data_IF_910862528303
#
_entry.id   IF_910862528303
#
_cell.length_a   1.000
_cell.length_b   1.000
_cell.length_c   1.000
_cell.angle_alpha   90.00
_cell.angle_beta   90.00
_cell.angle_gamma   90.00
#
_symmetry.space_group_name_H-M   'P 1'
#
loop_
_entity.id
_entity.type
_entity.pdbx_description
1 polymer ?
#
# COMPACT_ATOMS: atom_id res chain seq x y z
N UNK A 1 -0.28 3.95 2.10
CA UNK A 1 -1.43 4.74 2.36
C UNK A 1 -1.90 5.89 1.72
N UNK A 2 -0.86 7.30 2.38
CA UNK A 2 -1.25 8.31 2.03
C UNK A 2 -1.48 8.81 0.62
N UNK A 3 -0.38 8.00 -0.15
CA UNK A 3 -0.14 8.21 -1.64
C UNK A 3 -1.46 7.84 -2.08
N UNK A 4 -2.22 6.65 -1.94
CA UNK A 4 -3.10 5.95 -2.61
C UNK A 4 -4.15 7.18 -1.82
N UNK A 5 -4.59 7.67 -0.83
CA UNK A 5 -5.37 8.82 -0.10
C UNK A 5 -5.61 9.98 -1.02
N UNK A 6 -4.50 11.07 -1.21
CA UNK A 6 -4.10 11.70 -2.39
C UNK A 6 -4.85 11.40 -3.80
N UNK A 7 -4.22 10.39 -4.07
CA UNK A 7 -5.14 9.45 -6.14
C UNK A 7 -6.21 9.45 -5.49
N UNK A 8 -6.92 9.01 -5.12
CA UNK A 8 -8.55 8.48 -4.84
C UNK A 8 -9.18 9.68 -4.53
N UNK A 9 -8.92 10.94 -3.69
CA UNK A 9 -9.15 12.09 -3.56
C UNK A 9 -9.20 13.04 -4.62
N UNK A 10 -8.29 12.88 -5.75
CA UNK A 10 -8.01 13.25 -7.46
C UNK A 10 -9.21 13.35 -7.63
N UNK A 11 -9.11 11.36 -7.54
CA UNK A 11 -9.92 10.97 -9.30
C UNK A 11 -11.18 10.81 -8.29
N UNK A 12 -12.36 10.97 -7.28
CA UNK A 12 -12.93 11.98 -6.56
C UNK A 12 -13.53 12.95 -6.85
N UNK A 13 -12.49 13.94 -6.72
CA UNK A 13 -12.86 15.25 -7.54
C UNK A 13 -13.12 15.29 -9.11
N UNK A 14 -12.21 14.60 -10.22
CA UNK A 14 -12.43 14.66 -11.36
C UNK A 14 -13.48 13.70 -11.81
N UNK A 15 -14.28 12.77 -10.96
CA UNK A 15 -15.26 11.44 -11.38
C UNK A 15 -16.55 12.93 -10.71
N UNK A 16 -16.45 13.69 -10.04
CA UNK A 16 -17.46 14.76 -9.37
C UNK A 16 -17.69 15.50 -10.71
N UNK A 17 -16.32 16.19 -11.20
CA UNK A 17 -16.28 17.08 -12.26
C UNK A 17 -17.03 16.76 -13.96
N UNK A 18 -16.55 15.72 -14.28
CA UNK A 18 -17.82 14.90 -15.17
C UNK A 18 -18.70 14.52 -15.08
N UNK A 19 -19.54 14.21 -14.11
CA UNK A 19 -20.82 14.52 -13.65
C UNK A 19 -21.74 15.32 -13.43
N UNK A 20 -21.05 16.87 -12.80
CA UNK A 20 -21.31 17.94 -12.83
C UNK A 20 -21.47 18.91 -13.95
N UNK A 21 -20.44 18.75 -15.20
CA UNK A 21 -19.85 19.29 -15.81
C UNK A 21 -20.66 19.15 -17.39
N UNK A 22 -20.25 17.36 -17.52
CA UNK A 22 -20.65 17.17 -19.37
C UNK A 22 -22.27 16.66 -19.08
N UNK A 23 -22.73 17.85 -20.29
CA UNK A 23 -23.92 17.31 -20.51
C UNK A 23 -24.21 15.68 -21.10
N UNK A 24 -25.17 15.11 -20.86
CA UNK A 24 -25.53 13.93 -20.81
C UNK A 24 -24.68 12.56 -20.58
N UNK A 25 -23.77 12.78 -19.42
CA UNK A 25 -22.95 11.76 -19.07
C UNK A 25 -24.25 10.78 -18.03
N UNK A 26 -24.96 11.82 -17.35
CA UNK A 26 -25.74 10.87 -15.87
C UNK A 26 -26.98 10.16 -16.71
N UNK A 27 -27.23 10.74 -17.99
CA UNK A 27 -28.27 10.36 -18.94
C UNK A 27 -27.70 8.94 -19.58
N UNK A 28 -26.70 8.45 -19.84
CA UNK A 28 -25.42 7.72 -20.56
C UNK A 28 -25.81 8.00 -22.27
N UNK A 29 -25.75 9.54 -22.40
CA UNK A 29 -25.83 9.44 -23.76
C UNK A 29 -24.65 10.29 -24.41
N UNK A 30 -23.55 10.55 -23.18
CA UNK A 30 -22.31 10.91 -23.34
C UNK A 30 -21.50 10.56 -22.84
N UNK A 31 -20.42 9.98 -23.75
CA UNK A 31 -19.13 9.46 -22.89
C UNK A 31 -18.27 9.81 -22.24
N UNK A 32 -18.21 9.08 -21.26
CA UNK A 32 -16.87 9.61 -19.93
C UNK A 32 -15.53 10.39 -20.54
N UNK A 33 -15.03 10.67 -20.34
CA UNK A 33 -13.21 11.14 -20.56
C UNK A 33 -12.14 9.98 -19.47
N UNK A 34 -12.44 8.65 -19.58
CA UNK A 34 -11.58 7.66 -19.03
C UNK A 34 -9.68 8.43 -19.07
N UNK A 35 -9.52 8.68 -20.40
CA UNK A 35 -8.21 9.38 -20.47
C UNK A 35 -7.79 9.85 -19.42
N UNK A 36 -8.58 11.25 -18.61
CA UNK A 36 -7.87 11.91 -17.45
C UNK A 36 -7.84 11.19 -16.54
N UNK A 37 -8.57 10.48 -15.86
CA UNK A 37 -8.87 9.03 -14.83
C UNK A 37 -7.88 8.33 -15.05
N UNK A 38 -7.51 7.83 -15.70
CA UNK A 38 -5.83 7.16 -16.34
C UNK A 38 -4.78 7.85 -15.40
N UNK A 39 -4.28 8.93 -15.90
CA UNK A 39 -3.86 10.11 -16.27
C UNK A 39 -3.20 10.27 -14.78
N UNK A 40 -4.59 10.59 -13.72
CA UNK A 40 -4.39 10.88 -12.40
C UNK A 40 -3.53 9.56 -12.05
N UNK A 41 -4.30 8.50 -12.05
CA UNK A 41 -3.62 6.87 -11.53
C UNK A 41 -2.26 7.16 -11.78
N UNK A 42 -2.02 6.86 -12.84
CA UNK A 42 -0.58 6.90 -13.48
C UNK A 42 0.55 7.79 -13.01
N UNK A 43 -0.03 9.28 -13.13
CA UNK A 43 1.38 10.72 -12.35
C UNK A 43 1.20 10.29 -11.17
N UNK A 44 0.64 9.83 -10.05
CA UNK A 44 0.13 9.71 -8.78
C UNK A 44 1.06 7.99 -8.56
N UNK A 45 1.29 7.35 -9.37
CA UNK A 45 2.03 5.90 -8.93
C UNK A 45 3.07 5.76 -9.33
N UNK A 46 3.68 6.80 -10.44
CA UNK A 46 4.87 7.15 -10.95
C UNK A 46 5.52 7.89 -9.85
N UNK A 47 5.02 8.96 -9.82
CA UNK A 47 5.62 9.48 -8.34
C UNK A 47 5.93 9.38 -7.37
N UNK A 48 4.61 8.69 -6.55
CA UNK A 48 4.51 8.25 -5.28
C UNK A 48 5.45 7.02 -4.58
N UNK A 49 5.81 6.44 -5.84
CA UNK A 49 6.15 4.60 -5.73
C UNK A 49 7.74 5.20 -5.14
N UNK A 50 8.50 6.06 -5.92
CA UNK A 50 10.40 6.40 -5.84
C UNK A 50 10.42 6.49 -3.85
N UNK A 51 9.20 7.03 -3.02
CA UNK A 51 9.99 7.37 -1.70
C UNK A 51 9.83 6.00 -0.98
N UNK A 52 8.64 5.12 -0.83
CA UNK A 52 8.97 4.19 -0.24
C UNK A 52 9.86 2.99 -1.19
N UNK A 53 9.89 2.85 -2.46
CA UNK A 53 11.60 2.21 -2.67
C UNK A 53 12.98 2.53 -2.48
N UNK A 54 12.93 3.87 -2.50
CA UNK A 54 14.34 4.25 -1.52
C UNK A 54 14.27 3.70 -0.15
N UNK A 55 13.41 3.74 0.28
CA UNK A 55 13.31 3.78 2.00
C UNK A 55 13.59 2.37 2.19
N UNK A 56 13.22 1.51 1.09
CA UNK A 56 13.82 -0.49 1.84
C UNK A 56 15.15 -0.53 0.73
N UNK A 57 15.44 0.06 -0.25
CA UNK A 57 16.50 0.10 -0.90
C UNK A 57 18.04 0.90 -0.06
N UNK A 58 17.66 2.13 0.62
CA UNK A 58 18.47 2.65 1.11
C UNK A 58 19.18 2.28 2.96
N UNK A 59 18.01 1.68 3.19
CA UNK A 59 17.71 1.08 4.45
C UNK A 59 19.22 -0.03 4.89
N UNK A 60 18.87 -1.17 4.09
CA UNK A 60 20.62 -2.09 4.34
C UNK A 60 21.92 -1.12 3.99
N UNK A 61 21.92 -0.36 3.18
CA UNK A 61 23.01 0.54 2.34
C UNK A 61 23.53 0.95 3.68
N UNK A 62 22.44 1.88 4.00
CA UNK A 62 23.20 3.19 5.64
C UNK A 62 23.19 2.04 6.71
N UNK A 63 22.30 1.34 7.45
CA UNK A 63 22.38 1.09 7.80
C UNK A 63 23.79 -0.28 8.38
N UNK A 64 23.65 -1.03 7.07
CA UNK A 64 25.09 -1.85 7.30
C UNK A 64 26.61 -1.10 6.61
N UNK A 65 26.41 0.37 6.21
CA UNK A 65 27.61 0.98 5.93
C UNK A 65 28.56 1.69 7.71
N UNK A 66 27.08 2.85 7.96
CA UNK A 66 27.61 3.50 8.59
C UNK A 66 27.55 2.52 10.36
N UNK A 67 26.55 1.92 10.57
CA UNK A 67 26.19 1.21 11.87
C UNK A 67 26.70 -0.44 12.10
N UNK A 68 27.17 -1.02 10.55
CA UNK A 68 27.69 -2.01 10.44
C UNK A 68 26.79 -3.20 10.76
N UNK A 69 27.48 -4.79 10.36
CA UNK A 69 26.24 -6.07 10.51
C UNK A 69 25.61 -6.37 11.44
N UNK A 70 25.82 -6.18 12.58
CA UNK A 70 25.38 -6.13 13.70
C UNK A 70 24.01 -5.32 13.86
N UNK A 71 24.52 -4.38 13.73
CA UNK A 71 22.94 -3.44 13.82
C UNK A 71 21.88 -3.67 12.78
N UNK A 72 22.69 -3.94 11.01
CA UNK A 72 21.51 -4.57 10.29
C UNK A 72 20.71 -5.96 10.70
N UNK A 73 21.83 -6.52 10.90
CA UNK A 73 21.21 -8.36 11.94
C UNK A 73 20.05 -7.86 12.76
N UNK A 74 19.88 -6.73 13.54
CA UNK A 74 18.71 -6.13 14.57
C UNK A 74 17.51 -5.85 13.39
N UNK A 75 17.95 -4.54 12.41
CA UNK A 75 16.95 -4.16 11.36
C UNK A 75 16.12 -4.95 10.88
N UNK A 76 16.91 -6.41 10.35
CA UNK A 76 16.14 -7.51 9.19
C UNK A 76 15.53 -8.32 10.55
N UNK A 77 15.69 -8.71 10.92
CA UNK A 77 14.87 -9.66 12.35
C UNK A 77 14.11 -8.80 13.35
N UNK A 78 14.04 -7.51 13.47
CA UNK A 78 12.64 -6.70 13.91
C UNK A 78 11.79 -6.56 12.72
N UNK A 79 12.00 -5.85 11.26
CA UNK A 79 11.31 -5.77 9.75
C UNK A 79 10.84 -6.77 9.78
N UNK A 80 10.97 -8.15 9.96
CA UNK A 80 10.68 -9.26 9.88
C UNK A 80 9.63 -10.06 10.94
N UNK A 81 9.66 -10.00 11.81
CA UNK A 81 8.79 -9.85 13.19
C UNK A 81 7.92 -9.04 13.26
N UNK A 82 7.70 -7.65 12.93
CA UNK A 82 6.85 -6.65 12.88
C UNK A 82 6.42 -6.54 11.49
N UNK A 83 7.05 -6.36 10.61
CA UNK A 83 6.10 -6.23 9.32
C UNK A 83 5.52 -7.64 9.16
N UNK A 84 5.55 -8.71 9.04
CA UNK A 84 4.42 -9.75 8.94
C UNK A 84 2.74 -9.91 9.76
N UNK A 85 2.90 -9.44 10.70
CA UNK A 85 2.22 -9.05 11.48
C UNK A 85 1.32 -8.04 10.94
N UNK A 86 1.76 -6.68 10.15
CA UNK A 86 1.17 -6.01 9.98
C UNK A 86 0.80 -6.26 8.01
N UNK A 87 1.43 -6.70 7.25
CA UNK A 87 1.40 -7.68 6.37
C UNK A 87 -0.34 -8.43 5.96
N UNK A 88 -0.17 -9.39 7.45
CA UNK A 88 -1.57 -10.08 7.08
C UNK A 88 -2.76 -9.40 7.83
N UNK A 89 -2.77 -8.78 8.87
CA UNK A 89 -3.84 -8.23 9.59
C UNK A 89 -4.27 -7.16 8.86
N UNK A 90 -3.64 -6.08 7.50
CA UNK A 90 -4.04 -5.27 6.87
C UNK A 90 -4.98 -6.27 5.19
N UNK A 91 -4.07 -7.50 4.89
CA UNK A 91 -4.65 -8.28 3.78
C UNK A 91 -5.81 -8.84 4.57
N UNK A 92 -5.94 -9.52 5.65
CA UNK A 92 -6.85 -10.05 6.05
C UNK A 92 -8.37 -8.99 5.77
N UNK A 93 -8.43 -8.10 7.04
CA UNK A 93 -8.97 -6.95 6.92
C UNK A 93 -9.59 -6.29 5.87
N UNK A 94 -8.87 -6.15 4.54
CA UNK A 94 -8.80 -5.17 4.01
C UNK A 94 -9.67 -6.66 2.68
N UNK A 95 -9.78 -7.51 2.48
CA UNK A 95 -10.33 -8.87 2.21
C UNK A 95 -11.79 -9.09 3.26
N UNK A 96 -11.86 -9.17 4.24
CA UNK A 96 -13.06 -9.27 4.89
C UNK A 96 -13.86 -8.23 4.30
N UNK A 97 -13.88 -6.55 4.55
CA UNK A 97 -14.81 -5.70 3.66
C UNK A 97 -14.85 -5.93 2.44
N UNK A 98 -14.35 -6.34 1.95
CA UNK A 98 -14.86 -6.34 -0.11
C UNK A 98 -15.94 -8.10 0.12
N UNK A 99 -15.19 -8.80 1.18
CA UNK A 99 -16.24 -10.24 0.85
C UNK A 99 -17.49 -9.59 2.01
N UNK A 100 -17.29 -8.95 2.82
CA UNK A 100 -18.55 -8.44 3.70
C UNK A 100 -19.54 -7.39 2.85
N UNK A 101 -18.99 -6.45 1.54
CA UNK A 101 -19.53 -5.78 0.69
C UNK A 101 -20.44 -6.79 -0.33
N UNK A 102 -19.23 -7.85 -0.81
CA UNK A 102 -19.69 -8.73 -1.80
C UNK A 102 -20.91 -9.54 -1.39
N UNK A 103 -21.30 -9.98 -0.10
CA UNK A 103 -22.24 -10.83 0.53
C UNK A 103 -23.42 -9.77 0.94
N UNK A 104 -23.53 -8.91 0.91
CA UNK A 104 -24.59 -8.26 0.64
C UNK A 104 -25.27 -7.83 -0.37
N UNK A 105 -24.22 -7.35 -1.76
CA UNK A 105 -24.64 -7.48 -2.68
C UNK A 105 -25.20 -8.46 -3.48
N UNK A 106 -24.99 -9.46 -3.03
CA UNK A 106 -25.19 -11.27 -3.73
C UNK A 106 -26.58 -11.62 -3.01
N UNK A 107 -27.12 -10.78 -1.64
CA UNK A 107 -28.07 -11.41 -1.30
C UNK A 107 -28.45 -12.86 -1.03
N UNK A 108 -28.06 -13.82 -1.34
CA UNK A 108 -27.74 -15.16 -1.54
C UNK A 108 -28.46 -16.25 -0.09
N UNK A 109 -28.35 -15.49 1.03
CA UNK A 109 -29.00 -16.36 1.88
C UNK A 109 -30.19 -14.86 2.81
N UNK A 110 -30.70 -15.55 3.46
CA UNK A 110 -31.95 -14.70 4.15
C UNK A 110 -31.18 -13.68 4.82
N UNK A 111 -30.13 -13.92 5.53
CA UNK A 111 -29.86 -12.60 6.38
C UNK A 111 -29.04 -11.65 5.32
N UNK A 112 -28.67 -11.79 4.06
CA UNK A 112 -27.73 -11.16 3.66
C UNK A 112 -28.99 -10.32 2.75
N UNK A 113 -29.85 -10.57 2.68
CA UNK A 113 -31.34 -10.00 2.48
C UNK A 113 -31.65 -9.20 2.94
N UNK A 114 -31.82 -9.20 4.48
CA UNK A 114 -32.00 -8.70 5.51
C UNK A 114 -31.64 -7.42 5.45
N UNK A 115 -30.07 -7.41 5.27
CA UNK A 115 -29.07 -6.17 5.00
C UNK A 115 -29.57 -5.34 4.21
N UNK A 116 -30.88 -5.43 3.00
CA UNK A 116 -31.25 -4.58 2.34
C UNK A 116 -30.78 -4.36 0.99
N UNK A 117 -29.79 -5.35 0.34
CA UNK A 117 -29.09 -4.95 -0.41
C UNK A 117 -28.69 -3.70 -1.23
N UNK A 118 -27.95 -3.82 -2.30
CA UNK A 118 -27.92 -2.83 -3.40
C UNK A 118 -28.25 -1.23 -2.51
N UNK A 119 -27.71 -0.40 -2.85
CA UNK A 119 -28.33 0.85 -2.12
C UNK A 119 -28.78 1.18 -0.74
N UNK A 120 -28.81 0.26 0.32
CA UNK A 120 -29.30 -0.01 1.36
C UNK A 120 -27.96 0.95 2.31
N UNK A 121 -28.77 1.64 3.42
CA UNK A 121 -27.40 2.18 4.27
C UNK A 121 -26.51 1.03 4.92
N UNK A 122 -26.82 -0.33 5.02
CA UNK A 122 -25.71 -1.11 5.37
C UNK A 122 -24.81 -1.51 4.03
N UNK A 123 -25.07 -1.70 3.21
CA UNK A 123 -24.31 -1.55 1.59
C UNK A 123 -23.67 -0.52 1.36
N UNK A 124 -23.77 0.55 1.82
CA UNK A 124 -22.97 1.87 1.99
C UNK A 124 -22.20 1.99 3.03
N UNK A 125 -22.87 1.54 3.97
CA UNK A 125 -21.43 1.21 5.07
C UNK A 125 -20.46 0.04 4.53
N UNK A 126 -20.86 -0.93 3.96
CA UNK A 126 -20.03 -2.14 4.00
C UNK A 126 -19.48 -1.35 2.47
N UNK A 127 -19.30 -0.29 1.73
CA UNK A 127 -18.89 -0.02 0.75
C UNK A 127 -18.04 0.88 0.88
N UNK A 128 -18.05 1.50 2.47
CA UNK A 128 -16.86 2.42 2.89
C UNK A 128 -16.16 1.79 3.61
N UNK A 129 -16.30 0.61 4.15
CA UNK A 129 -15.62 -0.56 4.55
C UNK A 129 -14.71 -0.78 3.72
N UNK A 130 -15.02 -1.18 2.46
CA UNK A 130 -13.97 -1.85 0.92
C UNK A 130 -13.13 -0.78 1.01
N UNK A 131 -13.49 0.21 0.86
CA UNK A 131 -12.31 1.52 0.01
C UNK A 131 -11.55 1.91 1.39
N UNK A 132 -12.23 1.83 2.32
CA UNK A 132 -10.68 1.74 3.41
C UNK A 132 -9.80 0.45 2.98
N UNK A 133 -10.10 -0.26 2.75
CA UNK A 133 -10.00 -1.87 2.83
C UNK A 133 -8.94 -1.86 1.41
N UNK A 134 -8.97 -1.40 0.58
CA UNK A 134 -8.28 -1.50 -0.76
C UNK A 134 -7.20 -0.70 -0.72
N UNK A 135 -6.51 0.15 -0.11
CA UNK A 135 -5.71 0.76 0.08
C UNK A 135 -4.52 -0.38 1.08
N UNK A 136 -5.07 -0.93 1.68
CA UNK A 136 -4.53 -1.97 2.77
C UNK A 136 -4.15 -3.54 1.97
N UNK A 137 -5.29 -3.98 1.91
CA UNK A 137 -5.13 -5.36 0.96
C UNK A 137 -4.70 -5.38 -0.42
N UNK A 138 -4.49 -4.25 -0.91
CA UNK A 138 -3.92 -4.13 -2.50
C UNK A 138 -2.81 -3.46 -2.65
N UNK A 139 -2.29 -2.46 -1.32
CA UNK A 139 -0.93 -1.62 -1.95
C UNK A 139 -0.39 -1.64 -0.75
N UNK A 140 -0.49 -1.73 0.52
CA UNK A 140 0.38 -2.06 1.43
C UNK A 140 0.69 -2.58 2.25
N UNK A 141 -0.23 -3.72 2.18
CA UNK A 141 -0.50 -5.03 3.07
C UNK A 141 0.79 -6.34 2.13
N UNK A 142 1.01 -6.24 0.89
CA UNK A 142 1.24 -6.95 -0.51
C UNK A 142 2.72 -6.73 -0.05
N UNK A 143 2.59 -5.45 -0.40
CA UNK A 143 4.21 -4.59 -0.36
C UNK A 143 5.42 -4.78 0.61
N UNK A 144 4.81 -5.10 1.92
CA UNK A 144 5.46 -5.19 3.28
C UNK A 144 5.86 -6.73 3.23
N UNK A 145 5.24 -7.54 2.30
CA UNK A 145 6.22 -9.04 2.51
C UNK A 145 7.54 -9.05 1.55
N UNK A 146 7.32 -7.56 0.07
CA UNK A 146 8.44 -7.44 -0.67
C UNK A 146 9.42 -7.05 0.12
N UNK A 147 8.90 -6.15 1.40
CA UNK A 147 10.11 -5.06 1.40
C UNK A 147 11.44 -5.81 2.72
N UNK A 148 10.17 -7.26 3.39
CA UNK A 148 11.43 -7.70 3.97
C UNK A 148 11.81 -8.63 3.73
N UNK A 149 11.43 -9.29 2.33
CA UNK A 149 12.87 -10.11 1.39
C UNK A 149 13.49 -9.26 0.81
N UNK A 150 13.17 -8.22 0.20
CA UNK A 150 14.35 -7.32 -0.59
C UNK A 150 15.17 -7.12 0.46
N UNK A 151 15.03 -6.65 1.50
CA UNK A 151 15.82 -5.73 2.60
C UNK A 151 17.10 -7.48 2.90
N UNK A 152 16.31 -8.40 3.25
CA UNK A 152 16.90 -9.61 3.44
C UNK A 152 18.11 -9.84 2.41
N UNK A 153 17.59 -10.17 0.98
CA UNK A 153 18.60 -10.78 -0.02
C UNK A 153 19.30 -8.94 -0.15
N UNK A 154 18.96 -8.05 -0.65
CA UNK A 154 20.04 -7.06 -0.21
C UNK A 154 21.21 -7.21 0.52
N UNK A 155 21.01 -7.10 1.77
CA UNK A 155 21.88 -7.33 2.53
C UNK A 155 22.86 -8.56 2.50
N UNK A 156 22.29 -9.82 1.95
CA UNK A 156 23.18 -10.83 1.75
C UNK A 156 24.15 -10.44 0.94
N UNK A 157 23.89 -9.78 -0.37
CA UNK A 157 24.79 -9.34 -1.30
C UNK A 157 25.49 -8.42 -1.32
N UNK A 158 25.03 -7.57 0.01
CA UNK A 158 25.98 -6.48 0.05
C UNK A 158 27.14 -7.11 1.43
N UNK A 159 27.03 -7.84 2.03
CA UNK A 159 27.42 -8.64 3.16
C UNK A 159 29.28 -8.40 3.14
N UNK A 160 29.68 -8.91 1.79
CA UNK A 160 31.13 -8.91 1.61
C UNK A 160 31.49 -6.94 2.05
N UNK A 161 30.98 -6.07 1.40
CA UNK A 161 31.01 -4.83 1.25
C UNK A 161 30.55 -3.99 2.48
N UNK A 162 29.52 -4.38 3.30
CA UNK A 162 29.64 -3.83 4.68
C UNK A 162 30.84 -4.67 5.58
N UNK A 163 31.22 -5.90 5.27
CA UNK A 163 31.91 -5.98 5.81
C UNK A 163 34.14 -5.47 6.00
N UNK A 164 34.21 -4.97 4.30
CA UNK A 164 35.23 -3.92 3.89
C UNK A 164 35.19 -2.86 4.70
N UNK A 165 34.22 -2.23 5.04
CA UNK A 165 33.73 -1.35 5.57
C UNK A 165 33.72 -1.35 7.41
N UNK A 166 34.85 -0.70 7.94
CA UNK A 166 35.60 -1.25 9.27
C UNK A 166 35.07 -2.36 9.81
N UNK A 167 35.94 -3.32 9.08
CA UNK A 167 35.53 -4.78 9.38
C UNK A 167 34.49 -5.19 10.09
N UNK A 168 32.70 -4.54 9.77
CA UNK A 168 31.92 -4.45 9.82
C UNK A 168 31.19 -3.98 11.12
N UNK A 169 31.84 -3.15 11.85
CA UNK A 169 31.70 -2.12 12.64
C UNK A 169 30.78 -1.08 12.37
N UNK A 170 31.04 -1.33 11.22
CA UNK A 170 30.64 0.56 10.50
C UNK A 170 30.89 1.60 10.75
N UNK A 171 30.93 2.32 9.68
CA UNK A 171 31.91 4.12 9.86
C UNK A 171 31.95 4.78 10.91
N UNK A 172 30.45 4.77 11.45
CA UNK A 172 30.40 6.11 12.66
C UNK A 172 31.27 5.21 13.86
N UNK A 173 31.37 4.01 14.35
CA UNK A 173 31.81 4.20 15.49
C UNK A 173 33.35 4.13 15.44
N UNK A 174 34.29 3.92 14.06
CA UNK A 174 34.93 4.28 13.77
C UNK A 174 35.91 5.74 14.35
N UNK A 175 35.08 6.61 14.26
CA UNK A 175 34.96 8.15 15.19
C UNK A 175 35.26 8.47 16.43
N UNK A 176 35.14 7.18 17.57
CA UNK A 176 34.76 6.76 18.70
C UNK A 176 35.59 6.56 18.95
N UNK A 177 37.05 5.96 18.49
CA UNK A 177 37.64 5.43 19.11
C UNK A 177 39.27 5.52 18.64
#
# INVERSE_FOLDING_TARGET
MKSVGKAALAMVQEVRRQFNTTPGLMEGTTRPDYSRCVEISTDSSLREMIAPGALVMLTPVIAGSLFGTRCLAGVLAGALVSGVQMAVSMSNTGGAWDNAKKYIEAGASEHARDLGGKGSDCHKAAVIGDTVGDPLKDTSGPSLNILIKLMAVESLVFAPFFYSCAKGEGLIFQFFQ
#
